data_IF_708287846840
#
_entry.id   IF_708287846840
#
_cell.length_a   1.000
_cell.length_b   1.000
_cell.length_c   1.000
_cell.angle_alpha   90.00
_cell.angle_beta   90.00
_cell.angle_gamma   90.00
#
_symmetry.space_group_name_H-M   'P 1'
#
loop_
_entity.id
_entity.type
_entity.pdbx_description
1 polymer ?
#
# COMPACT_ATOMS: atom_id res chain seq x y z
N UNK A 1 5.93 -8.04 9.16
CA UNK A 1 6.68 -7.65 8.30
C UNK A 1 6.65 -5.85 8.69
N UNK A 2 7.97 -5.42 8.66
CA UNK A 2 7.81 -3.48 8.97
C UNK A 2 7.66 -3.39 7.72
N UNK A 3 6.77 -2.03 7.71
CA UNK A 3 6.60 -1.16 6.16
C UNK A 3 7.86 0.02 6.55
N UNK A 4 8.63 0.13 5.87
CA UNK A 4 9.62 1.46 5.66
C UNK A 4 9.05 3.09 5.67
N UNK A 5 9.41 4.15 6.06
CA UNK A 5 8.82 5.20 5.52
C UNK A 5 8.84 5.46 4.56
N UNK A 6 9.41 4.80 3.54
CA UNK A 6 9.29 5.22 2.69
C UNK A 6 8.18 4.38 1.90
N UNK A 7 8.54 3.23 1.81
CA UNK A 7 7.00 2.34 1.53
C UNK A 7 5.67 3.24 1.79
N UNK A 8 5.51 3.32 3.26
CA UNK A 8 4.40 4.15 3.79
C UNK A 8 3.43 5.47 2.61
N UNK A 9 4.57 5.91 2.64
CA UNK A 9 4.89 7.25 1.86
C UNK A 9 4.00 7.60 0.36
N UNK A 10 4.69 5.98 -0.30
CA UNK A 10 3.83 5.57 -1.61
C UNK A 10 2.56 4.81 -1.28
N UNK A 11 1.74 4.23 -0.16
CA UNK A 11 1.24 4.07 0.18
C UNK A 11 0.15 5.10 0.37
N UNK A 12 0.47 6.69 1.01
CA UNK A 12 -0.12 7.50 1.13
C UNK A 12 -0.86 8.27 -0.31
N UNK A 13 0.37 8.18 -0.99
CA UNK A 13 -0.19 8.55 -2.88
C UNK A 13 -0.85 7.69 -3.87
N UNK A 14 -0.96 6.60 -2.97
CA UNK A 14 -1.57 5.81 -3.80
C UNK A 14 -3.33 5.79 -2.98
N UNK A 15 -3.43 6.05 -1.95
CA UNK A 15 -4.68 6.49 -1.90
C UNK A 15 -5.42 7.87 -1.67
N UNK A 16 -4.68 8.51 -2.77
CA UNK A 16 -5.39 9.60 -3.28
C UNK A 16 -5.45 9.37 -4.24
N UNK A 17 -5.29 8.13 -5.11
CA UNK A 17 -5.58 7.69 -6.63
C UNK A 17 -6.69 6.72 -6.61
N UNK A 18 -6.89 5.79 -5.99
CA UNK A 18 -7.86 5.15 -5.55
C UNK A 18 -7.56 4.70 -3.85
N UNK A 19 -8.73 4.17 -3.68
CA UNK A 19 -9.34 4.46 -1.85
C UNK A 19 -8.99 2.99 -1.84
N UNK A 20 -9.04 1.72 -2.80
CA UNK A 20 -8.51 0.49 -2.74
C UNK A 20 -7.32 0.13 -3.57
N UNK A 21 -6.85 -0.85 -3.08
CA UNK A 21 -5.55 -1.32 -3.39
C UNK A 21 -5.85 -3.02 -3.56
N UNK A 22 -5.01 -3.68 -4.41
CA UNK A 22 -4.65 -5.30 -4.43
C UNK A 22 -2.95 -5.07 -4.42
N UNK A 23 -2.37 -5.58 -3.47
CA UNK A 23 -1.04 -5.90 -3.26
C UNK A 23 -0.31 -7.11 -3.83
N UNK A 24 -0.01 -7.43 -5.08
CA UNK A 24 0.51 -8.92 -5.77
C UNK A 24 2.12 -9.52 -4.55
N UNK A 25 2.36 -10.48 -4.87
CA UNK A 25 3.12 -11.08 -4.32
C UNK A 25 4.44 -10.17 -5.32
N UNK A 26 5.57 -10.06 -4.78
CA UNK A 26 6.95 -9.08 -4.72
C UNK A 26 7.20 -7.79 -4.53
N UNK A 27 8.18 -6.76 -5.36
CA UNK A 27 8.31 -5.40 -4.60
C UNK A 27 7.38 -4.90 -5.49
N UNK A 28 6.94 -4.80 -6.29
CA UNK A 28 6.29 -3.60 -6.97
C UNK A 28 4.79 -3.73 -6.54
N UNK A 29 3.99 -2.59 -6.30
CA UNK A 29 3.31 -2.06 -6.10
C UNK A 29 2.83 -0.98 -7.26
N UNK A 30 1.44 -1.18 -8.02
CA UNK A 30 0.87 -0.03 -8.32
C UNK A 30 -0.63 -0.03 -8.38
N UNK A 31 -0.92 0.92 -8.64
CA UNK A 31 -2.97 1.55 -8.40
C UNK A 31 -3.27 2.48 -9.31
N UNK A 32 -4.62 2.25 -9.82
CA UNK A 32 -4.95 3.12 -10.97
C UNK A 32 -6.45 3.58 -10.34
N UNK A 33 -6.70 4.64 -10.57
CA UNK A 33 -8.24 5.62 -10.33
C UNK A 33 -9.07 4.79 -10.86
N UNK A 34 -10.28 5.22 -10.17
CA UNK A 34 -11.51 4.35 -10.78
C UNK A 34 -12.14 4.71 -12.16
N UNK A 35 -11.69 6.28 -12.75
CA UNK A 35 -12.07 6.90 -13.67
C UNK A 35 -10.74 6.09 -14.77
N UNK A 36 -9.99 5.30 -14.39
CA UNK A 36 -8.59 4.68 -15.52
C UNK A 36 -7.97 5.71 -15.91
N UNK A 37 -7.95 7.38 -15.46
CA UNK A 37 -7.21 8.23 -16.00
C UNK A 37 -6.00 8.45 -15.61
N UNK A 38 -5.63 7.96 -14.43
CA UNK A 38 -4.46 8.27 -13.23
C UNK A 38 -3.84 6.80 -12.85
N UNK A 39 -2.39 6.31 -13.58
CA UNK A 39 -1.96 5.67 -13.10
C UNK A 39 -1.01 5.73 -12.21
N UNK A 40 -0.41 4.60 -11.27
CA UNK A 40 0.94 4.86 -10.77
C UNK A 40 1.42 3.42 -10.52
N UNK A 41 2.78 3.61 -10.58
CA UNK A 41 3.40 2.26 -9.88
C UNK A 41 4.82 2.55 -9.28
N UNK A 42 5.27 1.73 -8.49
CA UNK A 42 6.56 1.95 -7.97
C UNK A 42 7.29 0.39 -7.44
N UNK A 43 8.45 0.64 -7.31
CA UNK A 43 9.35 -0.32 -6.70
C UNK A 43 9.43 -0.42 -5.27
N UNK A 44 9.06 -1.05 -3.89
CA UNK A 44 8.93 -0.52 -2.77
C UNK A 44 10.30 -1.68 -2.12
N UNK A 45 10.82 -1.45 -1.04
CA UNK A 45 11.99 -2.02 -0.43
C UNK A 45 11.37 -3.73 0.18
N UNK A 46 10.08 -3.63 0.94
CA UNK A 46 9.54 -4.88 1.23
C UNK A 46 8.79 -5.63 -0.18
N UNK A 47 9.37 -7.19 0.23
CA UNK A 47 9.11 -8.23 -1.07
C UNK A 47 7.67 -8.45 -0.09
N UNK A 48 6.25 -8.68 -0.53
CA UNK A 48 5.19 -8.96 -0.14
C UNK A 48 5.34 -10.39 -0.38
N UNK A 49 4.83 -11.59 0.90
CA UNK A 49 5.04 -12.87 0.38
C UNK A 49 3.53 -13.52 -0.45
N UNK A 50 3.03 -12.80 -0.26
CA UNK A 50 1.10 -13.16 -0.99
C UNK A 50 0.28 -11.54 -1.49
N UNK A 51 -0.41 -12.25 -2.13
CA UNK A 51 -1.64 -11.46 -2.89
C UNK A 51 -2.21 -11.04 -2.00
N UNK A 52 -2.86 -9.69 -1.87
CA UNK A 52 -4.30 -9.30 -0.81
C UNK A 52 -4.26 -8.22 -1.05
N UNK A 53 -5.62 -8.05 -0.77
CA UNK A 53 -6.48 -6.68 -1.22
C UNK A 53 -7.09 -5.82 -0.01
N UNK A 54 -6.70 -4.53 -0.08
CA UNK A 54 -6.96 -3.32 0.61
C UNK A 54 -8.19 -2.68 0.32
N UNK A 55 -8.70 -3.09 1.26
CA UNK A 55 -10.66 -2.25 0.73
C UNK A 55 -10.16 -0.89 0.83
N UNK A 56 -10.01 -0.30 2.47
CA UNK A 56 -10.02 1.24 2.17
C UNK A 56 -8.69 0.84 2.85
N UNK A 57 -8.06 2.09 1.96
CA UNK A 57 -6.23 2.50 2.02
C UNK A 57 -6.15 3.26 3.26
N UNK A 58 -7.16 4.47 3.46
CA UNK A 58 -7.09 5.37 4.67
C UNK A 58 -7.18 5.08 5.78
N UNK A 59 -7.79 3.87 6.06
CA UNK A 59 -8.33 3.41 7.23
C UNK A 59 -7.37 2.66 7.57
N UNK A 60 -6.60 1.79 6.44
CA UNK A 60 -5.56 0.84 6.93
C UNK A 60 -4.59 1.64 7.52
N UNK A 61 -3.70 2.88 6.57
CA UNK A 61 -2.92 3.58 6.94
C UNK A 61 -2.54 4.12 8.20
N UNK A 62 -4.28 4.43 8.62
CA UNK A 62 -4.54 5.29 9.58
C UNK A 62 -4.52 4.37 11.06
N UNK A 63 -4.68 3.16 11.33
CA UNK A 63 -4.26 2.06 12.07
C UNK A 63 -3.33 2.13 12.48
N UNK A 64 -2.38 1.61 11.22
CA UNK A 64 -0.56 1.21 10.81
C UNK A 64 -0.57 2.63 11.83
N UNK A 65 -0.68 4.32 11.47
CA UNK A 65 0.07 5.25 12.38
C UNK A 65 -0.40 5.02 13.97
N UNK A 66 -1.22 4.09 14.73
CA UNK A 66 -1.34 4.53 16.28
C UNK A 66 -0.30 3.64 16.67
N UNK A 67 0.86 2.72 15.71
CA UNK A 67 1.51 2.32 16.59
C UNK A 67 2.88 2.69 16.30
N UNK A 68 4.05 2.51 16.94
CA UNK A 68 5.60 3.22 16.16
C UNK A 68 6.46 2.40 15.19
N UNK A 69 6.17 0.71 15.50
CA UNK A 69 6.80 -0.03 15.20
C UNK A 69 5.74 -1.13 14.86
N UNK A 70 4.63 -1.18 14.29
CA UNK A 70 4.05 -2.41 14.10
C UNK A 70 5.00 -3.72 13.04
N UNK A 71 4.28 -4.74 13.30
CA UNK A 71 5.06 -6.10 12.13
C UNK A 71 3.61 -6.53 11.78
N UNK A 72 3.47 -6.70 10.55
CA UNK A 72 2.17 -6.61 9.69
C UNK A 72 2.27 -8.45 9.52
N UNK A 73 1.16 -9.18 9.15
CA UNK A 73 1.34 -10.60 9.13
C UNK A 73 0.18 -10.24 7.78
N UNK A 74 0.36 -11.31 6.46
CA UNK A 74 0.17 -11.03 5.27
C UNK A 74 -0.21 -12.52 4.83
#
# INVERSE_FOLDING_TARGET
>A
MNLSNETVSVLKNFATINQNLVIKSGSNISTMSAMKNIVASAEVKEVFPTEFAIYDLNEFLAALSLFEKPSLDF
#
